data_IF_583431287131
#
_entry.id   IF_583431287131
#
_cell.length_a   1.000
_cell.length_b   1.000
_cell.length_c   1.000
_cell.angle_alpha   90.00
_cell.angle_beta   90.00
_cell.angle_gamma   90.00
#
_symmetry.space_group_name_H-M   'P 1'
#
loop_
_entity.id
_entity.type
_entity.pdbx_description
1 polymer ?
#
# COMPACT_ATOMS: atom_id res chain seq x y z
N UNK A 1 -34.58 23.34 38.77
CA UNK A 1 -33.14 22.76 38.45
C UNK A 1 -33.04 21.91 37.47
N UNK A 2 -32.55 22.19 36.25
CA UNK A 2 -32.71 21.16 35.52
C UNK A 2 -31.43 20.91 35.73
N UNK A 3 -30.78 19.86 35.66
CA UNK A 3 -29.08 19.57 35.64
C UNK A 3 -28.67 19.46 34.49
N UNK A 4 -27.54 20.05 34.80
CA UNK A 4 -26.06 20.15 33.23
C UNK A 4 -25.89 18.90 33.33
N UNK A 5 -26.02 18.35 32.21
CA UNK A 5 -25.31 17.43 31.74
C UNK A 5 -23.90 17.65 31.24
N UNK A 6 -22.48 16.76 31.63
CA UNK A 6 -21.47 17.03 31.03
C UNK A 6 -21.41 16.98 29.84
N UNK A 7 -21.07 18.32 28.75
CA UNK A 7 -20.96 18.14 28.03
C UNK A 7 -19.89 16.59 27.68
N UNK A 8 -20.25 15.47 26.67
CA UNK A 8 -19.42 14.87 26.33
C UNK A 8 -17.86 15.40 25.35
N UNK A 9 -16.29 15.34 26.13
CA UNK A 9 -15.55 15.68 25.59
C UNK A 9 -15.75 15.50 23.92
N UNK A 10 -15.60 16.33 22.84
CA UNK A 10 -15.88 15.68 21.82
C UNK A 10 -14.62 14.99 21.40
N UNK A 11 -14.52 14.01 21.00
CA UNK A 11 -13.56 13.17 20.44
C UNK A 11 -12.68 13.82 18.95
N UNK A 12 -11.35 14.20 19.67
CA UNK A 12 -10.81 15.35 18.92
C UNK A 12 -10.59 14.33 17.43
N UNK A 13 -11.14 14.65 16.82
CA UNK A 13 -10.94 13.92 15.25
C UNK A 13 -9.13 14.16 14.79
N UNK A 14 -8.78 13.48 14.65
CA UNK A 14 -7.18 13.55 13.82
C UNK A 14 -7.80 14.66 13.00
N UNK A 15 -6.14 15.15 12.77
CA UNK A 15 -6.44 16.30 11.76
C UNK A 15 -5.63 15.84 10.10
N UNK A 16 -6.91 16.29 9.42
CA UNK A 16 -6.64 15.71 8.21
C UNK A 16 -5.17 16.63 7.68
N UNK A 17 -4.29 15.62 7.81
CA UNK A 17 -3.19 16.13 7.06
C UNK A 17 -2.72 15.52 5.12
N UNK A 18 -1.92 16.81 5.17
CA UNK A 18 -1.46 16.81 3.63
C UNK A 18 -1.02 15.51 3.28
N UNK A 19 -1.68 14.70 2.50
CA UNK A 19 -0.76 12.95 1.85
C UNK A 19 -0.41 13.11 0.22
N UNK A 20 -0.22 12.33 -0.49
CA UNK A 20 0.29 12.27 -1.52
C UNK A 20 -1.26 12.27 -2.61
N UNK A 21 -2.28 12.49 -2.05
CA UNK A 21 -3.77 12.67 -2.74
C UNK A 21 -3.95 13.60 -3.82
N UNK A 22 -4.39 13.61 -4.85
CA UNK A 22 -4.48 14.34 -6.19
C UNK A 22 -2.92 14.91 -6.76
N UNK A 23 -2.13 13.94 -6.69
CA UNK A 23 -0.54 14.05 -7.33
C UNK A 23 -0.53 12.80 -7.85
N UNK A 24 0.28 13.01 -9.19
CA UNK A 24 1.00 11.93 -10.25
C UNK A 24 1.86 11.38 -8.88
N UNK A 25 2.01 9.86 -8.47
CA UNK A 25 2.39 9.46 -7.58
C UNK A 25 3.84 8.27 -8.39
N UNK A 26 4.07 8.43 -9.72
CA UNK A 26 4.72 7.38 -10.97
C UNK A 26 6.11 8.22 -10.81
N UNK A 27 7.00 7.04 -11.20
CA UNK A 27 8.08 7.52 -11.36
C UNK A 27 8.57 8.99 -12.53
N UNK A 28 8.09 8.86 -13.40
CA UNK A 28 8.19 10.01 -14.16
C UNK A 28 7.90 11.51 -13.86
N UNK A 29 7.03 11.60 -12.78
CA UNK A 29 6.40 12.73 -12.31
C UNK A 29 7.01 13.23 -10.93
N UNK A 30 8.19 12.68 -10.57
CA UNK A 30 8.51 12.52 -9.47
C UNK A 30 10.42 13.03 -9.49
N UNK A 31 10.96 13.25 -8.22
CA UNK A 31 12.22 13.96 -8.40
C UNK A 31 13.04 12.35 -8.44
N UNK A 32 13.85 12.24 -9.07
CA UNK A 32 14.42 11.05 -9.68
C UNK A 32 16.18 11.18 -8.42
N UNK A 33 16.12 12.15 -7.97
CA UNK A 33 16.71 11.68 -6.44
C UNK A 33 16.06 11.85 -5.28
N UNK A 34 14.77 11.62 -5.57
CA UNK A 34 13.86 11.77 -3.80
C UNK A 34 13.26 10.65 -3.45
N UNK A 35 12.97 10.68 -1.93
CA UNK A 35 13.26 9.82 -1.10
C UNK A 35 12.55 8.47 -2.02
N UNK A 36 11.56 8.43 -2.78
CA UNK A 36 10.82 7.30 -2.98
C UNK A 36 11.95 7.14 -4.66
N UNK A 37 12.44 7.61 -4.94
CA UNK A 37 13.46 6.87 -5.98
C UNK A 37 14.68 6.32 -5.01
N UNK A 38 15.05 7.07 -4.14
CA UNK A 38 16.24 6.44 -3.26
C UNK A 38 15.29 4.98 -2.72
N UNK A 39 14.25 5.05 -2.07
CA UNK A 39 13.74 3.59 -1.59
C UNK A 39 13.50 2.47 -2.90
N UNK A 40 13.35 3.27 -4.18
CA UNK A 40 13.36 2.14 -5.66
C UNK A 40 15.13 1.53 -6.20
N UNK A 41 15.55 2.58 -5.93
CA UNK A 41 17.22 2.11 -6.04
C UNK A 41 17.52 0.80 -5.05
N UNK A 42 17.48 0.82 -3.72
CA UNK A 42 17.74 -0.02 -3.13
C UNK A 42 16.73 -1.40 -2.94
N UNK A 43 15.59 -1.07 -4.04
CA UNK A 43 14.59 -2.26 -4.35
C UNK A 43 15.59 -3.18 -5.10
N UNK A 44 15.65 -4.37 -4.75
CA UNK A 44 16.29 -5.60 -5.26
C UNK A 44 15.06 -6.37 -6.47
N UNK A 45 15.23 -6.74 -7.55
CA UNK A 45 14.40 -7.49 -8.29
C UNK A 45 14.30 -8.84 -7.64
N UNK A 46 15.59 -9.30 -6.79
CA UNK A 46 15.81 -10.32 -6.56
C UNK A 46 15.99 -10.12 -4.72
N UNK A 47 15.66 -11.17 -3.94
CA UNK A 47 15.74 -10.63 -2.70
C UNK A 47 17.01 -10.35 -1.94
N UNK A 48 17.37 -9.70 -1.22
CA UNK A 48 18.31 -8.70 -0.21
C UNK A 48 19.12 -9.69 0.62
N UNK A 49 20.71 -10.38 0.21
CA UNK A 49 21.00 -11.36 0.79
C UNK A 49 21.55 -10.78 2.02
N UNK A 50 21.92 -9.51 1.59
CA UNK A 50 22.85 -8.39 2.24
C UNK A 50 22.07 -7.77 3.46
N UNK A 51 21.84 -8.59 4.81
CA UNK A 51 21.41 -7.71 6.33
C UNK A 51 21.49 -6.10 6.51
N UNK A 52 22.89 -5.85 5.81
CA UNK A 52 23.14 -4.24 5.82
C UNK A 52 22.24 -3.61 5.21
N UNK A 53 22.06 -3.96 3.77
CA UNK A 53 21.53 -3.36 2.60
C UNK A 53 20.08 -3.30 2.96
N UNK A 54 19.30 -4.32 3.39
CA UNK A 54 18.32 -4.91 3.38
C UNK A 54 17.78 -3.45 4.59
N UNK A 55 18.52 -3.63 5.44
CA UNK A 55 18.47 -2.42 6.81
C UNK A 55 18.25 -1.12 6.07
N UNK A 56 18.86 -0.92 5.15
CA UNK A 56 19.26 0.57 4.88
C UNK A 56 17.89 0.86 3.83
N UNK A 57 17.62 0.02 2.81
CA UNK A 57 16.48 -0.30 2.01
C UNK A 57 14.81 -0.04 2.90
N UNK A 58 14.86 -1.07 4.04
CA UNK A 58 13.79 -1.13 4.97
C UNK A 58 13.57 0.75 5.42
N UNK A 59 15.00 1.38 5.39
CA UNK A 59 15.06 3.00 6.31
C UNK A 59 14.61 3.45 5.04
N UNK A 60 15.04 3.48 3.87
CA UNK A 60 14.55 4.50 3.10
C UNK A 60 12.97 4.55 2.61
N UNK A 61 12.57 3.36 2.44
CA UNK A 61 11.13 2.91 2.32
C UNK A 61 9.97 3.35 3.29
N UNK A 62 10.75 3.26 4.71
CA UNK A 62 10.30 4.20 5.74
C UNK A 62 10.16 5.54 5.61
N UNK A 63 11.10 6.09 4.72
CA UNK A 63 11.37 7.67 5.12
C UNK A 63 10.67 8.08 4.33
N UNK A 64 10.17 7.29 2.98
CA UNK A 64 9.41 7.12 1.63
C UNK A 64 7.98 6.96 2.21
N UNK A 65 7.33 6.69 3.23
CA UNK A 65 6.14 6.53 3.24
C UNK A 65 5.50 7.43 3.95
N UNK A 66 6.27 7.91 5.43
CA UNK A 66 6.94 8.65 5.99
C UNK A 66 6.51 10.34 5.56
N UNK A 67 6.90 10.03 4.34
CA UNK A 67 6.60 11.42 3.88
C UNK A 67 5.34 11.54 2.97
N UNK A 68 5.07 10.91 2.47
CA UNK A 68 3.41 10.94 1.99
C UNK A 68 2.91 10.58 2.95
N UNK A 69 2.67 10.46 4.04
CA UNK A 69 1.61 9.84 5.05
C UNK A 69 2.12 10.34 6.70
N UNK A 70 2.54 11.80 6.64
CA UNK A 70 3.09 11.86 7.83
C UNK A 70 2.41 11.34 9.64
N UNK A 71 2.87 10.83 10.31
CA UNK A 71 2.16 10.60 11.11
C UNK A 71 1.41 11.45 12.28
N UNK A 72 0.31 11.21 12.58
CA UNK A 72 -1.10 12.25 13.20
C UNK A 72 -2.03 12.14 12.75
N UNK A 73 -2.26 12.27 11.44
CA UNK A 73 -2.77 12.49 10.77
C UNK A 73 -4.32 11.69 10.54
N UNK A 74 -5.66 12.32 9.65
CA UNK A 74 -6.45 11.20 9.59
C UNK A 74 -6.58 9.78 9.32
N UNK A 75 -5.68 9.99 7.99
CA UNK A 75 -4.68 8.72 7.19
C UNK A 75 -3.53 8.33 8.04
N UNK A 76 -3.21 7.20 8.39
CA UNK A 76 -1.73 7.35 8.56
C UNK A 76 -1.19 5.58 7.65
N UNK A 77 -0.09 5.05 7.47
CA UNK A 77 0.30 4.41 7.10
C UNK A 77 1.19 3.69 8.40
N UNK A 78 1.16 2.23 8.22
CA UNK A 78 2.43 1.28 9.57
C UNK A 78 3.61 0.98 7.62
N UNK A 79 4.63 1.85 8.21
CA UNK A 79 5.72 1.56 6.86
C UNK A 79 6.14 -0.16 6.92
N UNK A 80 5.95 -0.44 7.49
CA UNK A 80 5.93 -2.12 6.91
C UNK A 80 4.75 -2.33 6.20
N UNK A 81 4.06 -1.74 5.77
CA UNK A 81 3.17 -2.23 4.37
C UNK A 81 4.08 -1.84 3.31
N UNK A 82 4.06 -3.67 2.70
CA UNK A 82 4.77 -3.66 1.30
C UNK A 82 6.46 -3.35 1.67
N UNK A 83 6.80 -3.47 3.18
CA UNK A 83 8.45 -3.36 2.88
C UNK A 83 9.16 -4.82 2.77
N UNK A 84 9.62 -4.68 2.12
CA UNK A 84 10.50 -6.49 2.02
C UNK A 84 11.36 -6.91 3.37
N UNK A 85 11.33 -8.21 3.50
CA UNK A 85 11.71 -8.86 4.57
C UNK A 85 13.09 -9.70 3.85
N UNK A 86 13.42 -10.57 4.45
CA UNK A 86 15.17 -11.27 4.17
C UNK A 86 14.27 -11.85 3.27
N UNK A 87 13.50 -13.06 3.51
CA UNK A 87 13.36 -14.29 2.69
C UNK A 87 11.79 -14.13 1.92
N UNK A 88 11.22 -12.56 2.03
CA UNK A 88 9.79 -12.60 1.42
C UNK A 88 9.15 -10.97 1.45
N UNK A 89 8.56 -10.83 0.15
CA UNK A 89 7.97 -10.09 0.13
C UNK A 89 6.49 -10.40 0.12
N UNK A 90 5.48 -9.00 1.31
CA UNK A 90 4.64 -9.12 1.50
C UNK A 90 3.83 -8.43 0.83
N UNK A 91 2.78 -8.79 0.16
CA UNK A 91 2.10 -8.32 -1.48
C UNK A 91 0.84 -8.35 -1.04
N UNK A 92 0.41 -7.72 0.51
CA UNK A 92 -0.67 -8.00 1.49
C UNK A 92 -1.03 -6.72 2.00
N UNK A 93 -2.00 -5.89 2.08
CA UNK A 93 -2.35 -4.55 3.01
C UNK A 93 -3.67 -4.58 3.62
N UNK A 94 -3.84 -3.93 4.54
CA UNK A 94 -5.11 -3.83 5.14
C UNK A 94 -5.27 -2.39 5.70
N UNK A 95 -6.55 -2.01 5.87
CA UNK A 95 -6.99 -1.02 6.22
C UNK A 95 -8.01 -0.83 7.67
N UNK A 96 -7.24 -0.36 9.45
CA UNK A 96 -7.93 -0.71 10.06
C UNK A 96 -8.66 0.92 11.11
N UNK A 97 -8.62 0.92 12.03
CA UNK A 97 -9.33 2.19 13.10
C UNK A 97 -7.68 3.01 13.34
N UNK A 98 -7.65 4.40 13.52
CA UNK A 98 -6.57 4.30 13.98
C UNK A 98 -6.48 3.47 15.39
N UNK A 99 -4.93 3.23 15.64
CA UNK A 99 -4.41 2.79 16.87
C UNK A 99 -5.40 1.65 17.91
N UNK A 100 -5.24 0.31 18.15
CA UNK A 100 -6.29 -0.09 18.45
C UNK A 100 -6.51 0.56 20.20
N UNK A 101 -5.97 0.79 20.87
CA UNK A 101 -6.38 2.01 21.96
C UNK A 101 -6.79 3.26 21.84
N UNK A 102 -7.01 3.85 20.45
CA UNK A 102 -7.57 5.25 20.72
C UNK A 102 -8.63 5.26 19.39
N UNK A 103 -9.74 5.63 19.51
CA UNK A 103 -11.07 5.52 18.73
C UNK A 103 -11.84 4.53 18.23
N UNK A 104 -12.95 4.79 18.24
CA UNK A 104 -13.48 3.19 17.71
C UNK A 104 -13.18 3.12 16.06
N UNK A 105 -13.08 1.59 15.46
CA UNK A 105 -12.78 1.38 14.35
C UNK A 105 -14.04 2.23 13.39
N UNK A 106 -13.18 2.69 12.28
CA UNK A 106 -14.20 2.91 11.30
C UNK A 106 -15.41 1.63 11.00
N UNK A 107 -16.68 1.83 10.52
CA UNK A 107 -17.49 0.80 9.83
C UNK A 107 -17.01 0.54 9.25
N UNK A 108 -16.52 -1.10 9.70
CA UNK A 108 -16.00 -2.21 8.33
C UNK A 108 -16.61 -2.47 7.19
N UNK A 109 -18.12 -1.84 6.92
CA UNK A 109 -18.98 -1.64 5.82
C UNK A 109 -18.15 -0.59 4.50
N UNK A 110 -17.76 0.45 5.22
CA UNK A 110 -17.45 1.60 4.68
C UNK A 110 -15.79 1.41 4.34
N UNK A 111 -14.94 0.55 5.29
CA UNK A 111 -13.80 0.03 5.08
C UNK A 111 -13.89 -1.22 3.74
N UNK A 112 -14.57 -2.13 3.73
CA UNK A 112 -14.97 -2.73 2.28
C UNK A 112 -14.93 -2.06 1.47
N UNK A 113 -15.94 -1.12 1.17
CA UNK A 113 -16.19 -0.41 0.03
C UNK A 113 -15.58 1.02 -0.57
N UNK A 114 -14.29 1.37 0.34
CA UNK A 114 -13.09 2.01 0.00
C UNK A 114 -12.10 1.19 -0.73
N UNK A 115 -11.82 -0.08 0.24
CA UNK A 115 -11.21 -1.09 -0.34
C UNK A 115 -11.59 -1.60 -1.59
N UNK A 116 -13.09 -1.71 -2.08
CA UNK A 116 -13.30 -2.16 -3.31
C UNK A 116 -13.14 -1.46 -4.10
N UNK A 117 -13.64 0.00 -4.41
CA UNK A 117 -13.02 1.04 -5.13
C UNK A 117 -11.54 1.11 -5.10
N UNK A 118 -10.66 0.76 -4.32
CA UNK A 118 -9.20 1.31 -4.80
C UNK A 118 -8.94 -0.32 -5.53
N UNK A 119 -9.41 -1.43 -5.61
CA UNK A 119 -8.83 -2.46 -6.41
C UNK A 119 -9.57 -1.93 -7.70
N UNK A 120 -10.28 -1.58 -8.24
CA UNK A 120 -10.78 -1.16 -9.20
C UNK A 120 -9.83 -0.28 -10.36
N UNK A 121 -9.44 1.10 -9.06
CA UNK A 121 -8.29 1.07 -9.80
C UNK A 121 -7.19 0.77 -9.57
N UNK A 122 -6.13 0.41 -8.75
CA UNK A 122 -5.02 -0.30 -8.33
C UNK A 122 -4.76 -1.40 -9.77
N UNK A 123 -6.01 -2.03 -10.02
CA UNK A 123 -5.42 -2.78 -11.53
C UNK A 123 -5.43 -1.77 -12.69
N UNK A 124 -5.51 -0.64 -12.51
CA UNK A 124 -5.14 0.10 -13.47
C UNK A 124 -4.16 0.85 -13.50
N UNK A 125 -2.89 0.15 -12.35
CA UNK A 125 -1.67 1.29 -11.89
C UNK A 125 -0.57 0.18 -12.38
N UNK A 126 0.07 1.12 -13.22
CA UNK A 126 1.72 0.29 -13.58
C UNK A 126 2.35 0.06 -12.81
N UNK A 127 3.44 -0.64 -12.93
CA UNK A 127 4.64 -0.90 -12.32
C UNK A 127 5.98 0.39 -12.15
N UNK A 128 5.69 1.38 -12.86
CA UNK A 128 6.09 2.98 -12.94
C UNK A 128 5.08 3.95 -12.00
N UNK A 129 4.25 3.51 -11.22
CA UNK A 129 3.31 3.94 -10.52
C UNK A 129 2.26 4.46 -11.37
N UNK A 130 2.06 4.84 -12.27
CA UNK A 130 0.79 5.59 -13.36
C UNK A 130 -0.23 4.95 -13.42
N UNK A 131 -1.52 5.62 -12.81
CA UNK A 131 -2.62 5.03 -13.09
C UNK A 131 -2.96 5.47 -14.28
N UNK A 132 -3.83 4.43 -14.79
CA UNK A 132 -4.87 4.84 -15.87
C UNK A 132 -5.78 4.95 -16.09
N UNK A 133 -6.14 5.65 -17.11
CA UNK A 133 -7.99 6.09 -17.35
C UNK A 133 -8.75 4.89 -18.19
N UNK A 134 -9.63 4.64 -17.42
CA UNK A 134 -10.54 3.76 -18.55
C UNK A 134 -10.43 3.44 -19.65
N UNK A 135 -10.49 4.58 -20.53
CA UNK A 135 -10.14 4.27 -21.55
C UNK A 135 -8.81 4.23 -22.46
N UNK A 136 -7.94 4.67 -21.34
CA UNK A 136 -6.38 4.01 -21.57
C UNK A 136 -6.09 2.51 -21.63
N UNK A 137 -7.22 2.08 -20.56
CA UNK A 137 -6.81 0.65 -20.62
C UNK A 137 -7.91 -0.04 -21.41
N UNK A 138 -9.34 0.38 -21.53
CA UNK A 138 -9.88 0.03 -23.04
C UNK A 138 -9.32 -0.39 -24.32
N UNK A 139 -7.97 0.71 -24.58
CA UNK A 139 -7.52 0.79 -25.66
C UNK A 139 -6.34 -0.23 -26.17
N UNK A 140 -5.68 -0.90 -24.74
CA UNK A 140 -4.91 -2.06 -24.82
C UNK A 140 -5.05 -3.00 -25.12
N UNK A 141 -6.63 -3.49 -25.01
CA UNK A 141 -7.33 -4.64 -25.45
C UNK A 141 -7.33 -5.13 -26.65
N UNK A 142 -7.25 -3.92 -27.83
CA UNK A 142 -7.35 -4.62 -29.01
C UNK A 142 -5.90 -4.97 -29.99
N UNK A 143 -5.20 -3.89 -29.11
CA UNK A 143 -3.56 -4.18 -29.17
C UNK A 143 -2.82 -5.53 -28.95
N UNK A 144 -3.11 -5.95 -28.01
CA UNK A 144 -2.40 -6.91 -27.15
C UNK A 144 -3.52 -9.26 -27.67
N UNK A 145 -4.43 -8.30 -28.20
CA UNK A 145 -5.07 -9.78 -28.74
C UNK A 145 -4.71 -10.70 -30.06
N UNK A 146 -3.60 -9.95 -30.49
CA UNK A 146 -2.85 -10.33 -31.47
C UNK A 146 -1.93 -11.65 -31.27
N UNK A 147 -2.34 -12.63 -30.94
CA UNK A 147 -1.61 -13.98 -30.55
C UNK A 147 -0.78 -14.46 -32.18
N UNK A 148 0.44 -13.40 -31.98
CA UNK A 148 1.75 -13.82 -32.95
C UNK A 148 2.81 -14.84 -32.01
N UNK A 149 2.67 -16.42 -32.49
CA UNK A 149 3.86 -16.80 -32.57
C UNK A 149 5.36 -16.26 -32.72
N UNK A 150 5.86 -15.66 -31.49
CA UNK A 150 7.48 -15.64 -31.87
C UNK A 150 8.20 -16.23 -30.90
N UNK A 151 8.89 -17.39 -30.76
CA UNK A 151 10.01 -17.08 -29.74
C UNK A 151 10.77 -16.18 -30.06
N UNK A 152 10.84 -15.17 -28.41
CA UNK A 152 11.49 -13.90 -28.65
C UNK A 152 11.72 -13.89 -27.05
N UNK A 153 12.66 -14.07 -26.30
CA UNK A 153 12.84 -13.56 -25.11
C UNK A 153 13.84 -12.31 -25.36
N UNK A 154 12.65 -11.09 -25.59
CA UNK A 154 12.89 -9.73 -25.48
C UNK A 154 12.24 -9.20 -24.71
N UNK A 155 12.79 -8.93 -23.36
CA UNK A 155 12.75 -8.69 -22.17
C UNK A 155 11.01 -7.91 -22.05
N UNK A 156 10.29 -8.39 -21.69
CA UNK A 156 9.21 -7.15 -20.83
C UNK A 156 9.77 -5.96 -19.91
N UNK A 157 10.59 -4.86 -20.24
CA UNK A 157 10.41 -3.72 -19.67
C UNK A 157 9.47 -3.70 -18.33
N UNK A 158 10.10 -4.00 -17.13
CA UNK A 158 9.13 -4.09 -15.53
C UNK A 158 8.50 -2.58 -15.94
N UNK A 159 8.62 -1.81 -16.51
CA UNK A 159 7.52 -0.44 -16.62
C UNK A 159 6.81 -0.82 -17.30
N UNK A 160 5.93 -1.96 -18.06
CA UNK A 160 4.86 -2.51 -18.41
C UNK A 160 3.99 -2.96 -18.22
N UNK A 161 4.44 -3.76 -17.02
CA UNK A 161 3.52 -4.31 -16.20
C UNK A 161 2.11 -3.60 -15.43
N UNK A 162 1.47 -4.50 -15.20
CA UNK A 162 0.21 -3.85 -14.50
C UNK A 162 -0.58 -5.03 -13.62
N UNK A 163 -1.30 -4.61 -12.48
CA UNK A 163 -1.74 -6.13 -11.75
C UNK A 163 -2.78 -6.87 -12.33
N UNK A 164 -2.46 -7.91 -12.76
CA UNK A 164 -4.06 -8.47 -13.18
C UNK A 164 -4.79 -9.17 -12.37
N UNK A 165 -4.59 -9.17 -10.82
CA UNK A 165 -5.79 -9.68 -9.89
C UNK A 165 -5.29 -9.10 -8.76
N UNK A 166 -6.41 -8.62 -7.79
CA UNK A 166 -6.21 -8.83 -6.30
C UNK A 166 -7.28 -8.96 -5.86
N UNK A 167 -7.34 -9.46 -4.48
CA UNK A 167 -8.15 -10.44 -4.02
C UNK A 167 -9.40 -9.15 -3.14
N UNK A 168 -10.76 -9.95 -3.14
CA UNK A 168 -11.91 -9.51 -2.76
C UNK A 168 -11.19 -8.49 -1.37
N UNK A 169 -12.26 -7.73 -0.54
CA UNK A 169 -11.91 -7.58 0.30
C UNK A 169 -12.43 -7.74 1.27
N UNK A 170 -11.28 -8.84 2.57
CA UNK A 170 -12.49 -9.27 3.69
C UNK A 170 -12.06 -8.85 4.83
N UNK A 171 -12.54 -9.86 6.03
CA UNK A 171 -11.97 -9.22 7.32
C UNK A 171 -13.47 -9.42 8.27
N UNK A 172 -13.54 -10.15 9.25
CA UNK A 172 -14.53 -10.15 10.28
C UNK A 172 -14.06 -9.41 11.23
N UNK A 173 -13.18 -8.37 11.68
CA UNK A 173 -13.16 -7.61 12.79
C UNK A 173 -12.42 -6.25 12.33
N UNK A 174 -12.48 -5.13 12.73
CA UNK A 174 -12.00 -4.05 12.73
C UNK A 174 -11.02 -3.88 11.86
N UNK A 175 -10.60 -4.52 10.82
CA UNK A 175 -9.46 -4.59 10.18
C UNK A 175 -10.26 -5.46 8.70
N UNK A 176 -10.02 -4.45 7.72
CA UNK A 176 -10.30 -4.87 6.09
C UNK A 176 -9.28 -5.32 5.81
N UNK A 177 -8.84 -6.05 4.99
CA UNK A 177 -7.55 -6.28 3.70
C UNK A 177 -7.71 -7.00 2.32
N UNK A 178 -6.62 -6.71 1.99
CA UNK A 178 -6.40 -7.34 0.68
C UNK A 178 -5.18 -8.37 0.94
N UNK A 179 -5.90 -9.90 0.96
CA UNK A 179 -4.68 -10.47 0.95
C UNK A 179 -3.76 -11.10 0.13
N UNK A 180 -4.14 -10.75 -1.36
CA UNK A 180 -3.40 -11.16 -2.52
C UNK A 180 -3.18 -9.60 -3.50
N UNK A 181 -2.55 -9.31 -3.34
CA UNK A 181 -1.95 -8.33 -4.81
C UNK A 181 -0.75 -9.19 -6.15
N UNK A 182 -1.10 -9.95 -7.18
CA UNK A 182 -0.36 -10.24 -7.62
C UNK A 182 0.71 -9.08 -8.32
N UNK A 183 1.79 -8.87 -7.62
CA UNK A 183 3.27 -8.16 -8.05
C UNK A 183 4.08 -9.81 -9.00
N UNK A 184 3.57 -10.80 -8.98
CA UNK A 184 4.33 -11.94 -9.52
C UNK A 184 5.91 -11.94 -8.86
N UNK A 185 5.45 -11.87 -7.63
CA UNK A 185 6.57 -11.56 -6.54
C UNK A 185 7.83 -10.71 -6.91
N UNK A 186 7.84 -9.60 -7.50
CA UNK A 186 8.38 -8.58 -7.78
C UNK A 186 8.25 -7.00 -6.62
N UNK A 187 8.79 -6.72 -6.13
CA UNK A 187 8.85 -5.10 -5.72
C UNK A 187 8.62 -4.43 -6.62
N UNK A 188 7.47 -3.43 -6.63
CA UNK A 188 7.28 -2.38 -7.78
C UNK A 188 7.08 -1.07 -6.86
N UNK A 189 8.07 -0.43 -6.21
CA UNK A 189 7.96 0.65 -5.70
C UNK A 189 6.84 1.34 -5.70
N UNK A 190 7.23 2.02 -6.89
CA UNK A 190 6.11 3.02 -7.55
C UNK A 190 4.65 2.60 -7.70
N UNK A 191 4.35 1.22 -7.86
CA UNK A 191 2.84 0.96 -8.29
C UNK A 191 2.03 0.85 -6.51
N UNK A 192 3.70 0.33 -5.62
CA UNK A 192 2.91 0.22 -4.01
C UNK A 192 3.09 1.87 -3.22
N UNK A 193 3.41 2.33 -4.15
CA UNK A 193 3.61 4.06 -3.86
C UNK A 193 2.03 4.64 -4.39
N UNK A 194 1.86 4.54 -5.15
CA UNK A 194 0.56 4.75 -5.84
C UNK A 194 -0.55 3.84 -5.33
N UNK A 195 -0.79 2.45 -5.03
CA UNK A 195 -1.57 1.99 -3.84
C UNK A 195 -2.08 2.61 -3.10
N UNK A 196 -1.15 2.67 -1.89
CA UNK A 196 -0.65 3.62 -0.66
C UNK A 196 -1.86 5.29 -1.23
N UNK A 197 -1.43 5.41 -2.31
CA UNK A 197 -2.24 7.30 -2.31
C UNK A 197 -3.41 6.45 -2.80
N UNK A 198 -4.08 5.76 -3.67
CA UNK A 198 -5.33 5.59 -4.07
C UNK A 198 -6.29 4.91 -2.82
N UNK A 199 -5.77 4.13 -1.87
CA UNK A 199 -6.14 3.78 -1.01
C UNK A 199 -6.90 4.77 0.24
N UNK A 200 -5.85 5.88 0.51
CA UNK A 200 -5.80 7.03 0.69
C UNK A 200 -6.91 7.90 0.65
N UNK A 201 -7.02 8.04 -1.19
CA UNK A 201 -8.13 8.76 -1.65
C UNK A 201 -9.11 7.90 -1.49
N UNK A 202 -9.63 6.93 -1.78
CA UNK A 202 -10.86 6.24 -1.25
C UNK A 202 -11.21 5.84 -0.06
N UNK A 203 -10.57 6.00 1.30
CA UNK A 203 -11.20 6.00 2.46
C UNK A 203 -11.30 7.06 2.79
N UNK A 204 -10.94 8.26 2.41
CA UNK A 204 -11.16 9.98 2.39
C UNK A 204 -12.40 10.06 1.70
N UNK A 205 -13.04 9.51 0.57
CA UNK A 205 -14.35 9.43 0.01
C UNK A 205 -15.01 8.69 0.28
N UNK A 206 -15.06 7.98 0.99
CA UNK A 206 -16.13 6.87 1.86
C UNK A 206 -15.71 7.05 3.23
N UNK A 207 -15.39 8.42 3.35
CA UNK A 207 -15.64 9.06 5.03
C UNK A 207 -14.99 7.72 6.09
N UNK A 208 -14.39 6.53 5.84
CA UNK A 208 -13.75 5.61 6.48
C UNK A 208 -12.73 6.35 6.69
N UNK A 209 -12.88 7.63 7.59
CA UNK A 209 -11.25 7.92 8.68
C UNK A 209 -11.48 8.20 9.88
N UNK A 210 -10.65 8.20 11.01
CA UNK A 210 -9.52 7.83 10.74
C UNK A 210 -9.27 6.45 10.44
N UNK A 211 -8.30 6.79 9.88
CA UNK A 211 -7.65 5.03 9.56
C UNK A 211 -6.14 4.92 9.32
N UNK A 212 -5.75 4.01 9.31
CA UNK A 212 -4.51 3.50 9.54
C UNK A 212 -4.49 2.23 8.46
N UNK A 213 -3.32 2.27 7.32
CA UNK A 213 -3.05 1.21 6.77
C UNK A 213 -1.93 0.75 7.14
N UNK A 214 -2.09 -1.11 6.91
CA UNK A 214 -1.43 -1.93 7.95
C UNK A 214 -0.64 -3.22 6.83
N UNK A 215 0.31 -3.63 7.23
CA UNK A 215 0.35 -5.20 6.39
C UNK A 215 -0.72 -5.89 7.17
N UNK A 216 -1.03 -6.79 5.47
CA UNK A 216 -2.56 -7.66 5.91
C UNK A 216 -1.71 -9.15 6.05
N UNK A 217 -1.68 -9.76 6.69
CA UNK A 217 -1.02 -11.49 7.03
C UNK A 217 -2.04 -12.25 7.07
N UNK A 218 -2.40 -13.36 5.87
CA UNK A 218 -3.29 -13.95 5.84
C UNK A 218 -2.66 -15.28 6.71
N UNK A 219 -3.33 -16.24 7.59
CA UNK A 219 -2.50 -17.40 8.42
C UNK A 219 -1.96 -17.88 7.36
N UNK A 220 -1.39 -18.32 6.69
CA UNK A 220 -0.41 -18.71 5.76
C UNK A 220 0.81 -18.46 6.02
N UNK A 221 0.59 -17.00 5.61
CA UNK A 221 1.98 -16.15 5.51
C UNK A 221 2.48 -15.77 7.27
N UNK A 222 1.62 -15.74 7.82
CA UNK A 222 2.03 -15.50 9.63
C UNK A 222 2.47 -17.20 10.19
N UNK A 223 2.03 -18.14 9.23
CA UNK A 223 2.60 -19.53 9.86
C UNK A 223 4.21 -19.44 9.42
N UNK A 224 4.26 -18.64 8.00
CA UNK A 224 5.52 -19.16 7.27
C UNK A 224 6.54 -18.60 7.47
N UNK A 225 6.30 -16.85 8.21
CA UNK A 225 6.84 -16.17 9.05
C UNK A 225 7.73 -17.14 10.13
N UNK A 226 6.69 -17.49 10.81
CA UNK A 226 6.99 -18.36 12.32
C UNK A 226 8.07 -19.40 11.78
N UNK A 227 7.86 -20.30 11.03
CA UNK A 227 8.77 -21.35 10.52
C UNK A 227 9.63 -20.52 9.63
N UNK A 228 9.74 -19.75 9.56
CA UNK A 228 10.85 -19.21 8.99
C UNK A 228 11.75 -18.21 9.82
N UNK A 229 11.37 -17.68 11.25
CA UNK A 229 12.11 -17.10 12.04
C UNK A 229 12.06 -15.68 11.70
N UNK A 230 11.18 -15.36 10.78
CA UNK A 230 11.76 -13.92 9.79
C UNK A 230 10.23 -13.12 10.62
N UNK A 231 10.72 -11.85 10.83
CA UNK A 231 10.49 -10.84 11.70
C UNK A 231 10.08 -8.97 10.89
N UNK A 232 9.40 -8.46 10.76
CA UNK A 232 9.11 -7.19 10.97
C UNK A 232 10.13 -6.66 11.48
N UNK A 233 10.87 -5.60 11.07
CA UNK A 233 11.81 -4.49 11.81
C UNK A 233 11.12 -3.93 12.88
N UNK A 234 11.84 -3.75 14.41
CA UNK A 234 11.52 -2.72 15.15
C UNK A 234 11.43 -1.43 14.74
N UNK A 235 10.82 -0.63 15.54
CA UNK A 235 10.77 0.71 14.94
C UNK A 235 12.07 1.23 15.42
N UNK A 236 12.81 0.44 16.33
CA UNK A 236 14.05 1.04 16.89
C UNK A 236 15.22 0.94 15.34
N UNK A 237 15.24 -0.46 14.94
CA UNK A 237 15.86 -0.71 13.94
C UNK A 237 15.36 -0.28 12.56
N UNK A 238 14.65 0.73 12.49
CA UNK A 238 14.10 1.69 11.12
C UNK A 238 14.41 2.63 11.53
N UNK A 239 14.96 3.57 12.91
CA UNK A 239 15.53 4.90 12.85
C UNK A 239 16.73 5.18 12.21
#
# INVERSE_FOLDING_TARGET
MPGSTPAEPSASALPRLVTSEGKDTSRGHNDPDGLWAQAERDAADELIDDAAELREHQRNWRRAVESDFPPGGDITVDPRTFMPLQELMVEGFGVTGPNPGLLKSPDPTLLREALRRATERILRVRADGRELSESQVEGRGEADDDEGDEEGEQGETDDDYTPNYLSEPEGYTGVVGISNFDTKGVAFVWLERTTLRIVAEELRRSGAVPARIVPYLDVDTLAWLREHGETYPSDAELR
#
